data_IF_386274017672
#
_entry.id   IF_386274017672
#
_cell.length_a   1.000
_cell.length_b   1.000
_cell.length_c   1.000
_cell.angle_alpha   90.00
_cell.angle_beta   90.00
_cell.angle_gamma   90.00
#
_symmetry.space_group_name_H-M   'P 1'
#
loop_
_entity.id
_entity.type
_entity.pdbx_description
1 polymer ?
#
# COMPACT_ATOMS: atom_id res chain seq x y z
N UNK A 1 12.52 -6.48 -8.02
CA UNK A 1 11.14 -6.51 -8.58
C UNK A 1 10.33 -5.32 -7.73
N UNK A 2 10.13 -4.37 -8.50
CA UNK A 2 9.43 -3.52 -7.42
C UNK A 2 8.16 -2.87 -7.80
N UNK A 3 7.13 -2.76 -7.04
CA UNK A 3 5.66 -2.36 -7.50
C UNK A 3 5.43 -1.15 -7.22
N UNK A 4 4.81 -0.29 -7.56
CA UNK A 4 4.17 1.11 -7.57
C UNK A 4 2.39 0.94 -7.71
N UNK A 5 1.88 1.86 -6.28
CA UNK A 5 0.66 2.47 -6.62
C UNK A 5 0.70 3.87 -6.21
N UNK A 6 -0.09 4.58 -7.34
CA UNK A 6 -0.16 6.33 -7.36
C UNK A 6 -1.45 6.43 -6.42
N UNK A 7 -2.15 6.78 -5.14
CA UNK A 7 -3.52 7.05 -5.33
C UNK A 7 -4.18 8.37 -5.50
N UNK A 8 -3.30 9.30 -5.76
CA UNK A 8 -3.53 10.77 -6.10
C UNK A 8 -4.83 10.69 -6.95
N UNK A 9 -5.05 10.07 -8.36
CA UNK A 9 -6.14 10.50 -8.96
C UNK A 9 -7.82 9.41 -9.05
N UNK A 10 -7.64 8.78 -7.61
CA UNK A 10 -8.63 7.85 -7.21
C UNK A 10 -8.89 8.54 -5.67
N UNK A 11 -8.29 9.48 -4.96
CA UNK A 11 -8.15 9.89 -3.48
C UNK A 11 -9.48 10.37 -3.18
N UNK A 12 -10.93 10.47 -3.79
CA UNK A 12 -12.24 10.78 -3.40
C UNK A 12 -12.54 9.90 -4.16
N UNK A 13 -12.25 8.33 -4.14
CA UNK A 13 -13.34 7.22 -4.43
C UNK A 13 -12.67 6.15 -3.87
N UNK A 14 -13.49 5.97 -2.26
CA UNK A 14 -12.86 5.16 -1.63
C UNK A 14 -13.08 3.84 -1.92
N UNK A 15 -13.96 3.06 -2.49
CA UNK A 15 -14.12 1.76 -3.00
C UNK A 15 -13.22 1.86 -4.26
N UNK A 16 -13.14 2.36 -5.20
CA UNK A 16 -11.40 2.55 -6.09
C UNK A 16 -10.18 2.21 -5.33
N UNK A 17 -10.12 2.82 -4.00
CA UNK A 17 -8.94 2.73 -3.16
C UNK A 17 -8.54 1.22 -2.68
N UNK A 18 -9.46 1.14 -2.34
CA UNK A 18 -9.42 -0.39 -1.59
C UNK A 18 -9.33 -1.81 -2.89
N UNK A 19 -10.08 -1.58 -3.96
CA UNK A 19 -9.91 -2.44 -4.82
C UNK A 19 -7.87 -1.92 -5.24
N UNK A 20 -7.87 -1.03 -5.49
CA UNK A 20 -6.51 -0.96 -6.13
C UNK A 20 -5.26 -1.04 -5.17
N UNK A 21 -5.27 -1.30 -4.32
CA UNK A 21 -4.71 -1.58 -2.48
C UNK A 21 -4.80 -3.28 -2.88
N UNK A 22 -6.08 -3.98 -2.71
CA UNK A 22 -5.63 -5.00 -2.93
C UNK A 22 -5.70 -5.66 -4.12
N UNK A 23 -5.59 -4.97 -5.06
CA UNK A 23 -5.13 -5.29 -6.81
C UNK A 23 -3.46 -5.80 -6.52
N UNK A 24 -2.88 -4.44 -5.77
CA UNK A 24 -1.31 -4.21 -6.02
C UNK A 24 -0.94 -5.07 -4.95
N UNK A 25 -1.44 -5.82 -4.16
CA UNK A 25 -1.06 -6.54 -2.88
C UNK A 25 -1.12 -8.25 -3.45
N UNK A 26 -2.25 -8.29 -4.26
CA UNK A 26 -2.24 -9.56 -4.92
C UNK A 26 -1.22 -9.86 -5.84
N UNK A 27 -1.27 -9.18 -6.64
CA UNK A 27 -0.55 -8.98 -7.74
C UNK A 27 1.46 -9.35 -7.24
N UNK A 28 1.82 -8.65 -6.03
CA UNK A 28 2.85 -8.26 -5.11
C UNK A 28 3.27 -9.76 -4.90
N UNK A 29 1.77 -11.09 -4.49
CA UNK A 29 1.84 -12.21 -3.88
C UNK A 29 2.09 -13.07 -5.14
N UNK A 30 1.75 -12.62 -6.31
CA UNK A 30 1.39 -13.52 -7.37
C UNK A 30 2.99 -13.32 -8.20
N UNK A 31 3.30 -12.48 -7.88
CA UNK A 31 5.32 -12.11 -8.74
C UNK A 31 6.11 -12.41 -7.93
N UNK A 32 5.91 -12.32 -6.44
CA UNK A 32 7.35 -12.44 -5.73
C UNK A 32 7.66 -11.03 -5.67
N UNK A 33 7.24 -10.00 -5.92
CA UNK A 33 7.84 -8.90 -5.30
C UNK A 33 8.14 -8.86 -4.17
N UNK A 34 9.59 -8.40 -3.52
CA UNK A 34 9.82 -8.03 -2.64
C UNK A 34 9.25 -6.95 -2.00
N UNK A 35 8.76 -5.39 -2.90
CA UNK A 35 8.63 -4.47 -2.05
C UNK A 35 7.17 -3.79 -2.96
N UNK A 36 6.48 -3.30 -2.21
CA UNK A 36 5.53 -2.31 -3.07
C UNK A 36 5.76 -0.77 -2.54
N UNK A 37 5.82 0.19 -3.27
CA UNK A 37 5.49 1.60 -2.93
C UNK A 37 4.42 1.67 -3.11
N UNK A 38 3.79 2.41 -2.15
CA UNK A 38 2.09 2.96 -2.18
C UNK A 38 2.00 4.37 -1.95
N UNK A 39 1.67 5.55 -3.00
CA UNK A 39 1.44 6.68 -2.82
C UNK A 39 0.18 7.66 -2.43
N UNK A 40 -0.07 7.74 -1.12
CA UNK A 40 -1.21 8.11 -0.55
C UNK A 40 -1.08 9.75 -1.02
N UNK A 41 0.22 10.70 -0.81
CA UNK A 41 0.11 11.78 -0.82
C UNK A 41 0.51 12.73 -0.06
N UNK A 42 0.72 14.03 0.17
CA UNK A 42 1.27 14.91 1.72
C UNK A 42 0.15 15.56 2.19
N UNK A 43 -1.28 15.52 1.40
CA UNK A 43 -2.52 15.88 1.89
C UNK A 43 -2.69 16.10 3.50
N UNK A 44 -4.62 16.35 3.89
CA UNK A 44 -4.89 16.14 5.09
C UNK A 44 -4.44 14.62 5.85
N UNK A 45 -3.68 13.76 5.29
CA UNK A 45 -3.35 12.67 6.01
C UNK A 45 -4.75 11.50 6.44
N UNK A 46 -5.81 11.63 5.42
CA UNK A 46 -6.76 10.76 5.73
C UNK A 46 -6.39 10.01 4.41
N UNK A 47 -5.97 10.13 3.67
CA UNK A 47 -6.01 8.91 2.41
C UNK A 47 -4.61 7.85 2.89
N UNK A 48 -3.68 8.54 3.92
CA UNK A 48 -2.43 7.83 4.21
C UNK A 48 -3.15 7.37 5.54
N UNK A 49 -4.33 7.67 6.42
CA UNK A 49 -4.94 6.97 7.28
C UNK A 49 -5.75 5.20 6.77
N UNK A 50 -6.09 5.45 5.68
CA UNK A 50 -7.08 4.96 4.77
C UNK A 50 -6.17 3.49 4.34
N UNK A 51 -5.16 4.14 3.90
CA UNK A 51 -4.13 3.37 3.36
C UNK A 51 -3.65 1.80 4.69
N UNK A 52 -3.12 2.65 6.22
CA UNK A 52 -2.86 2.18 6.52
C UNK A 52 -4.02 1.39 7.55
N UNK A 53 -5.22 1.25 7.20
CA UNK A 53 -5.93 1.00 8.27
C UNK A 53 -6.71 -0.58 6.98
N UNK A 54 -6.53 -0.36 6.20
CA UNK A 54 -6.50 -1.31 5.03
C UNK A 54 -5.55 -2.37 4.56
N UNK A 55 -4.49 -2.04 5.24
CA UNK A 55 -2.89 -2.49 5.28
C UNK A 55 -3.22 -3.82 6.93
N UNK A 56 -3.76 -2.97 8.05
CA UNK A 56 -4.05 -3.78 9.04
C UNK A 56 -5.09 -4.71 9.37
N UNK A 57 -5.86 -5.48 8.08
CA UNK A 57 -6.70 -5.69 7.83
C UNK A 57 -6.25 -7.08 8.27
N UNK A 58 -6.49 -8.53 9.24
CA UNK A 58 -5.90 -9.47 8.98
C UNK A 58 -5.25 -10.73 7.97
N UNK A 59 -6.39 -10.47 7.31
CA UNK A 59 -6.15 -11.21 5.82
C UNK A 59 -4.97 -10.43 4.80
N UNK A 60 -4.68 -9.11 4.99
CA UNK A 60 -4.29 -8.37 4.13
C UNK A 60 -2.78 -8.87 4.97
N UNK A 61 -3.04 -8.48 5.73
CA UNK A 61 -1.63 -8.22 7.42
C UNK A 61 -0.67 -9.57 6.86
N UNK A 62 -1.13 -10.93 6.97
CA UNK A 62 -1.10 -11.89 6.68
C UNK A 62 -0.04 -12.33 5.15
N UNK A 63 -0.72 -11.64 4.31
CA UNK A 63 0.42 -11.25 2.97
C UNK A 63 1.56 -10.62 2.66
N UNK A 64 2.15 -9.72 4.09
CA UNK A 64 3.70 -9.16 3.74
C UNK A 64 4.22 -9.27 5.45
N UNK A 65 5.34 -8.96 5.21
CA UNK A 65 6.42 -9.01 6.63
C UNK A 65 6.06 -7.82 6.64
N UNK A 66 6.42 -6.40 6.66
CA UNK A 66 6.23 -4.99 7.58
C UNK A 66 5.82 -4.07 6.57
N UNK A 67 5.12 -2.99 7.16
CA UNK A 67 5.25 -1.98 6.55
C UNK A 67 6.12 -0.63 7.33
N UNK A 68 6.75 0.06 6.13
CA UNK A 68 7.26 0.72 6.62
C UNK A 68 6.76 2.50 5.98
N UNK A 69 6.75 3.52 6.46
CA UNK A 69 6.49 5.01 6.85
C UNK A 69 7.72 5.52 6.82
N UNK A 70 7.89 6.21 5.37
CA UNK A 70 8.73 6.99 4.63
C UNK A 70 8.86 8.04 5.79
N UNK A 71 10.50 8.27 6.84
CA UNK A 71 9.98 9.34 7.29
C UNK A 71 11.27 10.90 6.88
N UNK A 72 11.51 10.62 5.32
CA UNK A 72 11.59 11.93 4.74
C UNK A 72 10.95 11.78 3.93
N UNK A 73 9.68 11.57 2.94
CA UNK A 73 8.82 12.08 2.51
C UNK A 73 7.44 10.79 2.57
N UNK A 74 6.98 11.87 3.83
CA UNK A 74 5.81 11.29 4.13
C UNK A 74 4.11 10.87 3.94
N UNK A 75 4.26 11.46 2.19
CA UNK A 75 3.54 10.82 1.40
C UNK A 75 3.62 9.71 1.07
N UNK A 76 4.73 8.61 1.70
CA UNK A 76 4.48 7.40 0.73
C UNK A 76 4.63 5.83 2.02
N UNK A 77 4.34 5.03 1.82
CA UNK A 77 4.41 3.97 2.18
C UNK A 77 5.02 2.83 1.68
N UNK A 78 5.52 1.88 2.18
CA UNK A 78 6.13 0.95 1.54
C UNK A 78 6.05 -0.36 2.65
N UNK A 79 5.59 -1.32 1.93
CA UNK A 79 5.31 -2.63 1.91
C UNK A 79 6.02 -3.75 1.82
N UNK A 80 7.22 -4.22 2.81
CA UNK A 80 7.70 -5.18 2.46
C UNK A 80 7.16 -6.86 2.51
N UNK A 81 7.55 -7.69 1.75
CA UNK A 81 7.33 -9.00 1.48
C UNK A 81 8.63 -9.83 1.51
N UNK A 82 8.51 -11.05 2.62
CA UNK A 82 9.27 -11.85 2.78
C UNK A 82 9.45 -13.04 1.82
N UNK A 83 10.07 -13.26 1.00
CA UNK A 83 9.70 -14.96 0.29
C UNK A 83 10.99 -15.96 0.84
N UNK A 84 10.48 -17.01 0.90
CA UNK A 84 11.41 -18.26 0.71
C UNK A 84 11.39 -18.53 -0.44
#
# INVERSE_FOLDING_TARGET
MKLKLDLHDIYNRGQDIDRALRDIIDEAVRKKAPLVEIIPGKGSGQLKKHVLRFLDQKEIKALYHRVEKDSKNFGRLFVHFRWK
#
